data_IF_330449051055
#
_entry.id   IF_330449051055
#
_cell.length_a   1.000
_cell.length_b   1.000
_cell.length_c   1.000
_cell.angle_alpha   90.00
_cell.angle_beta   90.00
_cell.angle_gamma   90.00
#
_symmetry.space_group_name_H-M   'P 1'
#
loop_
_entity.id
_entity.type
_entity.pdbx_description
1 polymer ?
#
# COMPACT_ATOMS: atom_id res chain seq x y z
N UNK A 1 24.65 15.52 27.58
CA UNK A 1 25.51 14.80 26.57
C UNK A 1 25.21 14.25 25.45
N UNK A 2 25.24 15.09 24.45
CA UNK A 2 25.40 15.32 23.44
C UNK A 2 26.06 14.50 22.39
N UNK A 3 26.05 13.20 22.69
CA UNK A 3 27.08 12.24 21.79
C UNK A 3 26.33 12.45 20.35
N UNK A 4 26.84 13.08 19.33
CA UNK A 4 27.04 13.35 17.48
C UNK A 4 28.09 11.58 17.51
N UNK A 5 27.59 11.04 16.68
CA UNK A 5 27.89 9.65 16.51
C UNK A 5 28.33 10.05 14.75
N UNK A 6 29.52 9.96 14.08
CA UNK A 6 29.21 9.85 12.18
C UNK A 6 30.05 8.70 12.49
N UNK A 7 30.15 7.69 11.41
CA UNK A 7 30.55 6.69 10.60
C UNK A 7 30.57 6.83 9.72
N UNK A 8 31.71 6.73 8.77
CA UNK A 8 31.92 7.54 7.45
C UNK A 8 32.25 5.89 6.42
N UNK A 9 32.89 5.03 6.84
CA UNK A 9 33.19 3.63 6.24
C UNK A 9 33.43 2.98 7.06
N UNK A 10 32.53 1.31 6.88
CA UNK A 10 32.86 0.13 7.49
C UNK A 10 32.95 -0.89 6.70
N UNK A 11 33.77 -1.68 6.64
CA UNK A 11 33.86 -2.69 5.71
C UNK A 11 32.88 -4.15 5.77
N UNK A 12 32.31 -4.57 7.31
CA UNK A 12 31.86 -5.79 7.67
C UNK A 12 30.82 -6.15 7.95
N UNK A 13 31.10 -5.79 10.21
CA UNK A 13 29.76 -5.70 10.71
C UNK A 13 29.71 -4.17 11.78
N UNK A 14 28.79 -3.60 12.06
CA UNK A 14 28.57 -2.96 12.94
C UNK A 14 27.43 -3.08 13.66
N UNK A 15 27.43 -3.47 15.14
CA UNK A 15 26.50 -3.33 15.77
C UNK A 15 26.15 -2.39 16.93
N UNK A 16 24.97 -1.90 17.35
CA UNK A 16 24.72 -0.43 17.83
C UNK A 16 23.63 -0.99 18.75
N UNK A 17 24.10 -1.14 20.57
CA UNK A 17 22.67 -1.18 21.27
C UNK A 17 21.98 -0.16 21.31
N UNK A 18 22.54 1.02 21.77
CA UNK A 18 21.53 2.38 22.14
C UNK A 18 22.16 3.32 21.55
N UNK A 19 21.72 3.95 20.86
CA UNK A 19 21.33 6.05 20.58
C UNK A 19 20.98 6.38 21.00
N UNK A 20 20.86 7.52 22.24
CA UNK A 20 20.22 8.50 22.93
C UNK A 20 19.68 9.77 22.04
N UNK A 21 20.96 10.20 21.00
CA UNK A 21 20.58 11.25 20.14
C UNK A 21 20.77 11.32 19.23
N UNK A 22 21.83 11.43 18.08
CA UNK A 22 22.34 11.40 16.95
C UNK A 22 23.47 10.65 16.34
N UNK A 23 22.54 9.76 15.79
CA UNK A 23 23.82 9.02 14.72
C UNK A 23 23.74 9.20 13.05
N UNK A 24 24.72 9.57 12.65
CA UNK A 24 25.00 9.60 10.91
C UNK A 24 25.92 8.46 10.31
N UNK A 25 25.68 7.47 9.55
CA UNK A 25 26.09 6.33 8.85
C UNK A 25 26.06 6.35 7.50
N UNK A 26 27.47 6.99 6.60
CA UNK A 26 27.40 6.85 5.25
C UNK A 26 27.39 6.07 4.36
N UNK A 27 28.38 4.61 4.81
CA UNK A 27 28.65 3.57 4.26
C UNK A 27 28.73 2.36 4.70
N UNK A 28 27.79 1.37 4.62
CA UNK A 28 28.01 -0.21 5.50
C UNK A 28 27.77 -1.36 3.94
N UNK A 29 29.12 -2.19 3.82
CA UNK A 29 29.48 -2.81 3.19
C UNK A 29 28.58 -4.44 2.92
N UNK A 30 28.51 -4.34 4.68
CA UNK A 30 27.99 -5.76 4.41
C UNK A 30 26.52 -5.70 5.68
N UNK A 31 26.75 -5.62 7.11
CA UNK A 31 25.58 -5.69 7.95
C UNK A 31 26.12 -4.46 8.89
N UNK A 32 24.63 -3.94 8.90
CA UNK A 32 24.84 -2.93 10.15
C UNK A 32 23.16 -3.36 11.13
N UNK A 33 23.51 -3.61 12.11
CA UNK A 33 22.30 -3.79 13.61
C UNK A 33 22.14 -2.81 14.50
N UNK A 34 21.00 -2.47 14.66
CA UNK A 34 20.57 -1.36 15.85
C UNK A 34 19.41 -1.54 16.50
N UNK A 35 19.76 -1.90 17.45
CA UNK A 35 18.73 -2.44 18.78
C UNK A 35 18.12 -1.01 19.01
N UNK A 36 18.33 -0.30 19.70
CA UNK A 36 17.62 1.28 19.84
C UNK A 36 18.28 2.96 19.56
N UNK A 37 17.18 3.73 18.84
CA UNK A 37 17.59 4.83 18.57
C UNK A 37 16.60 5.60 19.14
N UNK A 38 16.44 6.80 19.93
CA UNK A 38 15.96 7.33 20.73
C UNK A 38 15.26 8.81 19.70
N UNK A 39 16.29 9.63 19.00
CA UNK A 39 16.07 10.62 18.34
C UNK A 39 16.10 10.30 16.98
N UNK A 40 17.36 10.48 16.64
CA UNK A 40 17.47 10.75 14.70
C UNK A 40 18.59 9.89 14.74
N UNK A 41 18.57 8.83 13.37
CA UNK A 41 19.52 8.29 12.70
C UNK A 41 19.06 8.25 11.19
N UNK A 42 20.02 8.84 10.58
CA UNK A 42 20.17 8.80 9.18
C UNK A 42 21.34 7.76 8.57
N UNK A 43 20.98 7.25 7.54
CA UNK A 43 21.73 5.80 6.88
C UNK A 43 21.83 6.47 5.28
N UNK A 44 22.81 6.72 4.81
CA UNK A 44 22.82 6.63 3.71
C UNK A 44 23.05 5.58 2.68
N UNK A 45 24.02 4.65 2.64
CA UNK A 45 24.07 3.45 2.16
C UNK A 45 24.26 2.49 2.88
N UNK A 46 23.34 0.70 2.81
CA UNK A 46 23.50 0.19 2.76
C UNK A 46 23.56 -1.31 2.11
N UNK A 47 24.71 -1.82 1.46
CA UNK A 47 24.68 -2.93 0.65
C UNK A 47 23.86 -3.85 0.25
N UNK A 48 24.41 -4.42 1.86
CA UNK A 48 23.46 -6.07 2.40
C UNK A 48 22.31 -5.79 3.33
N UNK A 49 22.53 -5.65 4.68
CA UNK A 49 21.87 -6.06 5.36
C UNK A 49 21.71 -4.54 6.05
N UNK A 50 20.57 -4.27 6.61
CA UNK A 50 19.89 -3.45 7.85
C UNK A 50 19.14 -3.63 8.75
N UNK A 51 19.18 -3.87 9.95
CA UNK A 51 18.08 -4.85 10.53
C UNK A 51 18.31 -3.40 11.88
N UNK A 52 17.01 -2.63 11.91
CA UNK A 52 16.60 -1.81 13.67
C UNK A 52 15.12 -2.69 13.91
N UNK A 53 15.65 -2.42 15.29
CA UNK A 53 14.35 -3.12 16.34
C UNK A 53 13.67 -1.39 16.89
N UNK A 54 14.06 -0.83 17.24
CA UNK A 54 13.40 0.21 17.76
C UNK A 54 14.50 1.78 17.69
N UNK A 55 12.84 2.12 16.92
CA UNK A 55 13.16 3.84 16.52
C UNK A 55 12.51 4.76 16.95
N UNK A 56 12.70 5.83 17.73
CA UNK A 56 11.31 6.72 18.16
C UNK A 56 10.89 7.86 17.31
N UNK A 57 11.78 8.44 16.59
CA UNK A 57 11.76 9.93 16.33
C UNK A 57 11.83 9.87 14.43
N UNK A 58 12.86 10.19 14.28
CA UNK A 58 13.23 10.09 12.52
C UNK A 58 14.48 9.18 12.10
N UNK A 59 13.82 8.56 11.25
CA UNK A 59 14.72 7.38 10.25
C UNK A 59 14.96 7.70 8.72
N UNK A 60 15.44 8.39 7.99
CA UNK A 60 16.03 8.21 6.73
C UNK A 60 16.76 7.31 5.94
N UNK A 61 16.44 6.82 5.51
CA UNK A 61 17.35 5.90 4.58
C UNK A 61 16.98 6.46 3.19
N UNK A 62 18.66 5.89 2.60
CA UNK A 62 18.69 6.55 1.31
C UNK A 62 18.55 5.63 0.40
N UNK A 63 19.68 4.48 1.04
CA UNK A 63 19.76 3.91 -0.13
C UNK A 63 20.18 2.12 0.62
N UNK A 64 19.41 0.84 0.11
CA UNK A 64 19.54 -0.34 0.68
C UNK A 64 19.33 -1.34 -0.47
N UNK A 65 20.34 -1.87 -1.21
CA UNK A 65 20.94 -3.05 -1.81
C UNK A 65 20.06 -4.39 -1.68
N UNK A 66 19.86 -5.13 -0.61
CA UNK A 66 19.40 -6.11 -0.66
C UNK A 66 18.45 -6.63 0.52
N UNK A 67 18.99 -6.40 2.13
CA UNK A 67 17.53 -6.31 3.24
C UNK A 67 17.83 -5.37 4.00
N UNK A 68 16.36 -4.79 4.51
CA UNK A 68 15.88 -3.95 5.31
C UNK A 68 14.89 -4.60 6.32
N UNK A 69 15.22 -4.66 6.94
CA UNK A 69 14.04 -4.94 8.34
C UNK A 69 13.61 -3.71 9.40
N UNK A 70 12.87 -3.47 9.74
CA UNK A 70 12.49 -2.45 10.68
C UNK A 70 11.29 -2.79 11.70
N UNK A 71 11.71 -3.09 12.90
CA UNK A 71 10.07 -3.91 13.87
C UNK A 71 9.60 -2.58 14.21
N UNK A 72 9.95 -1.32 14.57
CA UNK A 72 9.13 -0.11 15.05
C UNK A 72 9.91 0.90 14.83
N UNK A 73 9.00 1.78 14.46
CA UNK A 73 9.24 3.30 14.28
C UNK A 73 7.91 3.99 14.64
N UNK A 74 8.01 4.61 15.64
CA UNK A 74 7.66 5.63 16.52
C UNK A 74 7.17 7.07 15.62
N UNK A 75 7.85 7.60 15.52
CA UNK A 75 6.94 9.11 14.05
C UNK A 75 7.65 8.96 13.21
N UNK A 76 8.67 8.82 12.06
CA UNK A 76 8.65 9.13 11.04
C UNK A 76 9.64 7.98 10.13
N UNK A 77 9.52 7.73 9.58
CA UNK A 77 10.38 6.29 8.66
C UNK A 77 10.21 6.89 7.08
N UNK A 78 11.46 7.55 6.41
CA UNK A 78 11.38 7.62 5.55
C UNK A 78 12.92 6.86 4.64
N UNK A 79 12.43 6.02 3.32
CA UNK A 79 12.86 5.19 2.58
C UNK A 79 13.26 5.71 1.08
N UNK A 80 13.87 6.01 0.65
CA UNK A 80 13.96 6.51 -0.60
C UNK A 80 14.56 5.18 -1.57
N UNK A 81 15.68 4.25 -1.46
CA UNK A 81 14.99 3.17 -2.66
C UNK A 81 15.24 1.87 -2.07
N UNK A 82 15.23 1.11 -1.90
CA UNK A 82 15.39 -0.32 -1.56
C UNK A 82 14.85 -1.67 -2.44
N UNK A 83 16.59 -2.35 -3.11
CA UNK A 83 16.37 -3.26 -4.12
C UNK A 83 15.77 -4.48 -4.33
N UNK A 84 15.95 -5.20 -2.94
CA UNK A 84 15.29 -6.32 -2.79
C UNK A 84 14.48 -6.28 -1.69
N UNK A 85 14.60 -6.65 -0.61
CA UNK A 85 13.54 -7.05 0.43
C UNK A 85 13.27 -5.29 1.32
N UNK A 86 11.99 -5.24 1.65
CA UNK A 86 11.51 -4.30 2.76
C UNK A 86 10.85 -4.36 3.70
N UNK A 87 10.87 -5.31 5.06
CA UNK A 87 9.92 -5.60 5.84
C UNK A 87 9.84 -4.91 7.16
N UNK A 88 8.86 -4.12 7.38
CA UNK A 88 8.08 -3.47 8.30
C UNK A 88 7.10 -3.90 9.49
N UNK A 89 7.54 -4.36 10.28
CA UNK A 89 6.63 -4.48 11.39
C UNK A 89 5.34 -3.49 12.10
N UNK A 90 6.31 -2.57 12.07
CA UNK A 90 4.89 -1.51 13.16
C UNK A 90 5.65 -0.03 12.45
N UNK A 91 4.78 0.97 12.24
CA UNK A 91 5.07 2.29 12.32
C UNK A 91 3.47 3.48 13.14
N UNK A 92 3.72 3.92 14.36
CA UNK A 92 2.79 4.63 14.30
C UNK A 92 2.81 5.62 13.81
N UNK A 93 3.08 7.06 13.45
CA UNK A 93 2.95 7.60 12.37
C UNK A 93 3.04 7.63 11.33
N UNK A 94 4.12 8.30 10.61
CA UNK A 94 3.98 8.13 8.78
C UNK A 94 5.34 6.87 8.57
N UNK A 95 4.88 6.50 7.45
CA UNK A 95 5.86 5.76 6.79
C UNK A 95 5.80 6.42 5.04
N UNK A 96 7.05 6.52 4.69
CA UNK A 96 7.32 7.35 3.53
C UNK A 96 8.35 6.45 2.61
N UNK A 97 7.84 5.81 1.68
CA UNK A 97 8.72 5.00 0.50
C UNK A 97 8.59 5.38 -1.19
N UNK A 98 9.83 5.97 -1.70
CA UNK A 98 10.10 6.32 -2.87
C UNK A 98 9.78 5.64 -4.13
N UNK A 99 11.15 3.95 -3.62
CA UNK A 99 11.05 3.14 -4.78
C UNK A 99 11.40 2.19 -4.17
N UNK A 100 10.49 0.49 -4.04
CA UNK A 100 11.12 -0.56 -4.06
C UNK A 100 11.19 -1.32 -5.31
N UNK A 101 12.55 -2.41 -5.46
CA UNK A 101 12.34 -2.81 -6.95
C UNK A 101 11.84 -4.64 -6.90
N UNK A 102 11.58 -5.16 -5.68
CA UNK A 102 10.81 -6.54 -5.58
C UNK A 102 10.05 -6.52 -4.70
N UNK A 103 10.33 -6.56 -3.24
CA UNK A 103 9.25 -6.73 -2.15
C UNK A 103 9.35 -5.81 -1.26
N UNK A 104 7.65 -5.39 -0.80
CA UNK A 104 7.32 -4.40 0.36
C UNK A 104 6.31 -5.42 1.03
N UNK A 105 6.85 -5.68 2.40
CA UNK A 105 6.09 -6.14 3.46
C UNK A 105 5.63 -4.85 4.97
N UNK A 106 4.27 -5.08 5.11
CA UNK A 106 4.09 -3.50 6.02
C UNK A 106 3.34 -4.52 7.05
N UNK A 107 3.16 -4.98 8.59
CA UNK A 107 2.25 -5.34 9.41
C UNK A 107 1.58 -4.13 9.41
N UNK A 108 2.02 -3.34 10.21
CA UNK A 108 0.87 -1.79 10.67
C UNK A 108 1.45 -0.80 10.70
N UNK A 109 0.90 -0.04 10.12
CA UNK A 109 0.59 1.57 10.04
C UNK A 109 -0.70 2.66 10.93
N UNK A 110 -0.57 2.91 12.13
CA UNK A 110 -1.43 3.70 12.38
C UNK A 110 -2.00 5.15 11.51
N UNK A 111 -1.02 5.84 11.22
CA UNK A 111 -1.46 6.66 10.59
C UNK A 111 -1.58 7.14 9.24
N UNK A 112 -0.09 7.15 8.11
CA UNK A 112 -0.17 7.76 6.97
C UNK A 112 1.19 6.68 6.24
N UNK A 113 0.52 6.02 5.06
CA UNK A 113 1.39 5.64 4.73
C UNK A 113 1.86 6.01 2.72
N UNK A 114 2.84 6.80 2.79
CA UNK A 114 2.93 6.74 1.00
C UNK A 114 3.71 5.92 0.29
N UNK A 115 3.21 5.52 -0.56
CA UNK A 115 4.29 4.52 -1.94
C UNK A 115 4.40 5.04 -3.05
N UNK A 116 5.24 5.45 -3.69
CA UNK A 116 5.15 5.87 -5.08
C UNK A 116 5.31 4.89 -6.03
N UNK A 117 6.37 3.84 -5.62
CA UNK A 117 6.87 3.28 -7.12
C UNK A 117 7.30 2.30 -6.21
N UNK A 118 6.57 0.61 -6.70
CA UNK A 118 7.00 -0.70 -6.39
C UNK A 118 6.54 -1.64 -7.75
N UNK A 119 7.72 -2.23 -7.96
CA UNK A 119 7.78 -3.03 -9.48
C UNK A 119 7.36 -4.40 -8.81
N UNK A 120 7.42 -5.29 -7.89
CA UNK A 120 6.75 -6.45 -7.87
C UNK A 120 5.48 -6.36 -7.31
N UNK A 121 6.23 -6.76 -5.30
CA UNK A 121 5.16 -7.03 -4.93
C UNK A 121 4.97 -6.24 -3.43
N UNK A 122 3.80 -5.52 -3.02
CA UNK A 122 3.66 -5.07 -2.14
C UNK A 122 2.39 -5.64 -1.36
N UNK A 123 2.57 -6.01 -0.04
CA UNK A 123 1.72 -6.68 0.79
C UNK A 123 1.80 -5.75 2.29
N UNK A 124 0.62 -5.16 2.38
CA UNK A 124 -0.04 -4.37 3.48
C UNK A 124 -1.25 -4.81 4.24
N UNK A 125 -0.61 -5.72 5.32
CA UNK A 125 -2.41 -6.05 6.53
C UNK A 125 -3.01 -5.08 6.71
N UNK A 126 -2.62 -3.95 8.02
CA UNK A 126 -3.18 -3.21 8.21
C UNK A 126 -3.01 -1.50 8.49
N UNK A 127 -4.28 -0.69 7.65
CA UNK A 127 -3.54 0.64 7.93
C UNK A 127 -4.78 1.55 8.78
N UNK A 128 -4.77 2.07 9.52
CA UNK A 128 -5.82 2.43 10.39
C UNK A 128 -6.30 4.34 10.07
N UNK A 129 -5.87 5.04 8.55
CA UNK A 129 -6.15 6.47 8.41
C UNK A 129 -5.61 6.78 7.10
N UNK A 130 -4.51 6.64 6.84
CA UNK A 130 -4.27 7.00 5.44
C UNK A 130 -3.22 5.95 4.92
N UNK A 131 -3.65 5.15 3.23
CA UNK A 131 -2.54 4.50 2.38
C UNK A 131 -2.98 5.38 1.23
N UNK A 132 -1.62 5.64 0.97
CA UNK A 132 -1.58 6.28 -0.65
C UNK A 132 -0.61 5.36 -1.27
N UNK A 133 -0.94 5.73 -2.98
CA UNK A 133 -0.09 4.31 -3.32
C UNK A 133 0.09 4.96 -4.95
N UNK A 134 0.52 5.07 -5.75
CA UNK A 134 1.11 5.71 -7.09
C UNK A 134 1.27 4.72 -7.70
N UNK A 135 2.21 3.85 -8.10
CA UNK A 135 2.37 2.95 -8.85
C UNK A 135 3.28 1.70 -8.26
N UNK A 136 2.42 0.67 -9.12
CA UNK A 136 2.54 -0.80 -8.89
C UNK A 136 2.36 -1.76 -10.39
N UNK A 137 3.56 -2.16 -10.39
CA UNK A 137 3.80 -3.15 -11.81
C UNK A 137 2.93 -4.49 -11.87
N UNK A 138 3.11 -4.85 -10.39
CA UNK A 138 2.97 -6.64 -10.66
C UNK A 138 1.84 -6.84 -9.42
N UNK A 139 1.99 -7.17 -8.03
CA UNK A 139 0.88 -7.40 -7.18
C UNK A 139 0.35 -6.49 -6.01
N UNK A 140 -0.58 -5.94 -5.53
CA UNK A 140 -0.63 -5.15 -4.63
C UNK A 140 -1.96 -6.07 -3.35
N UNK A 141 -1.56 -6.33 -2.40
CA UNK A 141 -2.40 -7.17 -1.91
C UNK A 141 -2.73 -6.55 -0.38
N UNK A 142 -3.88 -6.27 0.01
CA UNK A 142 -3.97 -5.30 1.19
C UNK A 142 -5.61 -6.16 2.14
N UNK A 143 -4.85 -6.42 3.18
CA UNK A 143 -6.35 -6.45 4.02
C UNK A 143 -6.91 -5.88 5.02
N UNK A 144 -6.55 -4.54 5.68
CA UNK A 144 -7.41 -4.00 6.03
C UNK A 144 -7.06 -2.52 5.85
N UNK A 145 -8.05 -1.69 5.51
CA UNK A 145 -7.80 -0.18 5.95
C UNK A 145 -9.23 0.18 6.74
N UNK A 146 -8.95 1.22 7.55
CA UNK A 146 -9.80 1.86 8.38
C UNK A 146 -10.62 2.82 7.80
N UNK A 147 -9.75 3.78 7.24
CA UNK A 147 -10.48 5.41 6.55
C UNK A 147 -10.15 5.31 5.08
N UNK A 148 -8.77 5.87 4.39
CA UNK A 148 -8.85 6.22 2.74
C UNK A 148 -7.46 5.19 2.85
N UNK A 149 -7.73 4.50 1.55
CA UNK A 149 -7.35 4.17 0.54
C UNK A 149 -6.96 5.10 -0.85
N UNK A 150 -6.14 5.27 -1.60
CA UNK A 150 -5.84 5.94 -2.88
C UNK A 150 -4.52 5.23 -3.88
N UNK A 151 -5.09 4.40 -4.56
CA UNK A 151 -4.45 4.07 -5.67
C UNK A 151 -4.29 4.72 -6.96
N UNK A 152 -3.18 5.08 -7.58
CA UNK A 152 -3.27 5.72 -8.52
C UNK A 152 -3.40 4.49 -10.18
N UNK A 153 -2.14 4.09 -10.22
CA UNK A 153 -1.47 2.95 -11.21
C UNK A 153 -1.78 1.23 -10.36
N UNK A 154 -2.14 0.51 -11.46
CA UNK A 154 -1.89 -0.74 -11.18
C UNK A 154 -1.98 -1.64 -12.60
N UNK A 155 -0.39 -2.30 -13.05
CA UNK A 155 -0.47 -3.36 -14.31
C UNK A 155 -0.85 -4.37 -14.31
N UNK A 156 -0.84 -4.92 -12.80
CA UNK A 156 -1.42 -6.36 -13.42
C UNK A 156 -2.64 -7.09 -11.79
N UNK A 157 -2.20 -6.81 -10.70
CA UNK A 157 -2.89 -7.30 -9.57
C UNK A 157 -3.55 -6.58 -8.67
N UNK A 158 -4.58 -6.11 -8.30
CA UNK A 158 -4.99 -5.78 -6.95
C UNK A 158 -5.60 -6.56 -6.35
N UNK A 159 -5.82 -6.80 -5.00
CA UNK A 159 -6.65 -7.60 -3.94
C UNK A 159 -6.75 -6.37 -2.72
N UNK A 160 -7.89 -6.66 -2.65
CA UNK A 160 -8.22 -5.68 -1.28
C UNK A 160 -9.29 -6.52 -0.33
N UNK A 161 -8.88 -6.91 0.47
CA UNK A 161 -10.32 -7.53 1.48
C UNK A 161 -11.15 -6.80 2.04
N UNK A 162 -10.55 -5.98 2.82
CA UNK A 162 -11.67 -4.53 3.65
C UNK A 162 -11.23 -3.13 3.85
N UNK A 163 -12.26 -2.47 3.00
CA UNK A 163 -12.13 -0.77 3.69
C UNK A 163 -13.54 -0.04 4.20
N UNK A 164 -13.31 0.21 5.21
CA UNK A 164 -14.55 1.15 6.20
C UNK A 164 -15.07 2.40 5.67
N UNK A 165 -14.21 3.05 4.90
CA UNK A 165 -14.74 3.81 4.51
C UNK A 165 -14.49 4.85 3.16
N UNK A 166 -13.55 5.18 2.81
CA UNK A 166 -12.69 5.30 1.33
C UNK A 166 -11.96 4.56 0.72
N UNK A 167 -12.36 4.02 -0.42
CA UNK A 167 -11.22 3.34 -1.64
C UNK A 167 -11.83 4.49 -3.14
N UNK A 168 -10.73 4.46 -3.37
CA UNK A 168 -10.45 5.34 -4.61
C UNK A 168 -9.40 4.69 -5.43
N UNK A 169 -9.53 4.33 -6.62
CA UNK A 169 -8.82 4.07 -7.66
C UNK A 169 -8.67 4.46 -9.07
N UNK A 170 -7.49 4.82 -9.73
CA UNK A 170 -7.66 5.37 -10.91
C UNK A 170 -7.89 4.39 -12.25
N UNK A 171 -6.25 3.79 -11.93
CA UNK A 171 -6.65 2.48 -13.46
C UNK A 171 -5.58 1.45 -12.87
N UNK A 172 -6.37 0.20 -12.95
CA UNK A 172 -5.61 -0.97 -13.41
C UNK A 172 -6.10 -1.43 -14.70
N UNK A 173 -5.28 -2.19 -15.12
CA UNK A 173 -4.96 -2.75 -16.38
C UNK A 173 -5.39 -4.20 -16.48
N UNK A 174 -5.49 -5.00 -15.64
CA UNK A 174 -5.85 -6.52 -15.43
C UNK A 174 -6.67 -6.58 -14.75
N UNK A 175 -6.49 -6.88 -13.67
CA UNK A 175 -7.76 -7.81 -12.49
C UNK A 175 -7.58 -6.38 -11.20
N UNK A 176 -8.49 -6.53 -10.51
CA UNK A 176 -8.97 -6.10 -9.38
C UNK A 176 -10.03 -6.99 -8.92
N UNK A 177 -9.65 -7.22 -7.46
CA UNK A 177 -11.08 -8.11 -6.63
C UNK A 177 -10.67 -7.31 -5.21
N UNK A 178 -12.28 -6.94 -5.05
CA UNK A 178 -12.34 -6.27 -3.59
C UNK A 178 -13.55 -7.37 -3.14
N UNK A 179 -13.00 -7.79 -1.67
CA UNK A 179 -14.27 -8.54 -0.52
C UNK A 179 -15.27 -7.71 -0.28
N UNK A 180 -14.91 -6.52 0.55
CA UNK A 180 -15.31 -5.31 1.72
C UNK A 180 -15.41 -4.40 1.34
N UNK A 181 -16.30 -3.32 1.06
CA UNK A 181 -16.33 -1.80 1.10
C UNK A 181 -17.82 -1.62 1.78
N UNK A 182 -17.09 -0.54 3.14
CA UNK A 182 -18.22 -0.13 3.61
C UNK A 182 -18.13 1.37 3.18
N UNK A 183 -19.19 2.06 2.98
CA UNK A 183 -19.21 3.62 2.47
C UNK A 183 -18.85 3.88 1.05
N UNK A 184 -17.83 4.38 0.33
CA UNK A 184 -17.10 4.50 -0.92
C UNK A 184 -16.43 3.69 -1.55
N UNK A 185 -16.57 3.27 -2.65
CA UNK A 185 -15.94 2.92 -3.76
C UNK A 185 -15.90 3.74 -4.97
N UNK A 186 -14.84 4.34 -5.46
CA UNK A 186 -14.72 4.95 -6.43
C UNK A 186 -13.73 3.98 -7.97
N UNK A 187 -14.04 3.80 -8.60
CA UNK A 187 -12.76 3.64 -9.98
C UNK A 187 -13.05 4.15 -11.16
N UNK A 188 -12.36 4.52 -11.61
CA UNK A 188 -12.28 5.26 -13.09
C UNK A 188 -12.11 4.53 -13.85
N UNK A 189 -10.94 3.37 -14.00
CA UNK A 189 -10.45 2.97 -15.08
C UNK A 189 -10.21 1.17 -14.88
N UNK A 190 -10.61 0.53 -15.30
CA UNK A 190 -10.15 -1.14 -15.59
C UNK A 190 -10.34 -1.60 -16.77
N UNK A 191 -8.82 -2.13 -17.07
CA UNK A 191 -8.71 -3.16 -18.62
C UNK A 191 -9.23 -4.25 -17.59
N UNK A 192 -9.94 -5.11 -18.70
CA UNK A 192 -10.09 -6.82 -18.27
C UNK A 192 -11.16 -7.48 -17.31
N UNK A 193 -10.63 -7.15 -16.08
CA UNK A 193 -11.57 -7.69 -14.56
C UNK A 193 -11.75 -7.17 -13.44
N UNK A 194 -13.31 -7.10 -13.63
CA UNK A 194 -13.02 -6.50 -11.88
C UNK A 194 -14.21 -7.24 -10.83
N UNK A 195 -13.94 -8.23 -9.74
CA UNK A 195 -14.70 -8.41 -9.24
C UNK A 195 -14.57 -7.82 -7.96
N UNK A 196 -16.49 -7.80 -7.50
CA UNK A 196 -16.80 -7.13 -5.93
C UNK A 196 -17.70 -8.27 -5.33
N UNK A 197 -17.35 -8.46 -4.01
CA UNK A 197 -18.06 -9.14 -3.55
C UNK A 197 -19.29 -7.91 -2.58
N UNK A 198 -19.18 -7.52 -2.07
CA UNK A 198 -19.97 -6.27 -0.85
C UNK A 198 -19.49 -5.16 -1.07
N UNK A 199 -20.41 -4.04 -1.20
CA UNK A 199 -20.40 -2.95 -0.79
C UNK A 199 -21.65 -2.54 -0.33
N UNK A 200 -21.26 -1.51 0.32
CA UNK A 200 -22.68 -0.91 1.53
C UNK A 200 -22.37 0.39 1.55
N UNK A 201 -23.32 1.10 1.09
CA UNK A 201 -23.98 2.44 0.20
C UNK A 201 -23.55 2.68 -1.01
N UNK A 202 -21.76 3.53 -1.78
CA UNK A 202 -22.24 3.81 -2.62
C UNK A 202 -20.53 2.86 -3.53
N UNK A 203 -21.47 2.35 -4.97
CA UNK A 203 -20.55 2.13 -5.85
C UNK A 203 -20.01 2.95 -6.94
N UNK A 204 -19.67 3.61 -7.18
CA UNK A 204 -19.31 4.77 -8.87
C UNK A 204 -18.01 4.48 -9.73
N UNK A 205 -18.30 3.99 -10.56
CA UNK A 205 -17.20 2.67 -11.91
C UNK A 205 -17.24 3.87 -13.52
N UNK A 206 -16.46 4.38 -13.72
CA UNK A 206 -16.24 5.22 -14.90
C UNK A 206 -16.30 4.33 -15.92
N UNK A 207 -15.44 3.39 -16.36
CA UNK A 207 -14.44 2.72 -17.38
C UNK A 207 -14.91 1.00 -17.03
N UNK A 208 -15.12 0.35 -17.50
CA UNK A 208 -14.79 -1.05 -17.80
C UNK A 208 -14.49 -2.01 -19.05
N UNK A 209 -13.40 -2.42 -19.08
CA UNK A 209 -13.45 -2.90 -20.62
C UNK A 209 -13.49 -5.12 -20.28
N UNK A 210 -14.05 -5.72 -21.24
CA UNK A 210 -14.29 -6.60 -20.81
C UNK A 210 -14.93 -7.73 -19.38
N UNK A 211 -14.66 -8.17 -18.73
CA UNK A 211 -15.57 -8.49 -17.45
C UNK A 211 -15.72 -7.82 -16.22
N UNK A 212 -16.99 -7.48 -15.86
CA UNK A 212 -17.13 -7.28 -14.52
C UNK A 212 -18.47 -7.80 -13.91
N UNK A 213 -18.07 -8.34 -12.64
CA UNK A 213 -18.95 -9.22 -11.79
C UNK A 213 -19.30 -8.37 -10.00
N UNK A 214 -20.12 -7.90 -9.83
CA UNK A 214 -20.79 -7.94 -8.43
C UNK A 214 -21.18 -8.50 -8.00
N UNK A 215 -21.56 -8.82 -6.52
CA UNK A 215 -22.10 -10.00 -5.71
C UNK A 215 -23.40 -9.05 -5.50
N UNK A 216 -23.08 -7.90 -4.40
CA UNK A 216 -24.08 -7.19 -3.47
C UNK A 216 -23.53 -5.79 -3.37
N UNK A 217 -24.44 -5.14 -3.74
CA UNK A 217 -24.97 -3.43 -3.36
C UNK A 217 -25.93 -3.18 -2.76
N UNK A 218 -25.65 -2.36 -1.45
CA UNK A 218 -26.51 -1.80 -0.71
C UNK A 218 -26.86 -0.13 -0.75
N UNK A 219 -27.72 0.15 -1.11
CA UNK A 219 -28.23 1.21 -1.75
C UNK A 219 -27.64 1.93 -3.25
N UNK A 220 -26.47 2.48 -3.86
CA UNK A 220 -26.23 3.07 -4.50
C UNK A 220 -25.23 2.52 -5.65
N UNK A 221 -25.43 2.14 -6.99
CA UNK A 221 -24.63 1.80 -7.79
C UNK A 221 -24.44 1.99 -9.23
N UNK A 222 -23.71 3.42 -9.62
CA UNK A 222 -23.36 3.91 -10.74
C UNK A 222 -22.42 3.79 -11.78
N UNK A 223 -22.73 3.16 -12.81
CA UNK A 223 -21.82 2.54 -13.86
C UNK A 223 -21.77 3.69 -15.16
N UNK A 224 -20.67 4.42 -15.87
CA UNK A 224 -20.97 4.97 -17.06
C UNK A 224 -20.54 4.25 -18.26
N UNK A 225 -19.54 3.44 -18.60
CA UNK A 225 -18.88 2.77 -19.80
C UNK A 225 -18.65 1.48 -19.28
N UNK A 226 -19.49 -0.05 -19.66
CA UNK A 226 -19.58 -1.19 -19.68
C UNK A 226 -19.33 -1.90 -21.12
N UNK A 227 -17.96 -2.48 -21.83
CA UNK A 227 -17.97 -2.99 -22.88
C UNK A 227 -17.49 -4.93 -22.19
N UNK A 228 -18.22 -5.32 -23.12
CA UNK A 228 -18.33 -7.00 -23.44
C UNK A 228 -19.25 -7.42 -21.81
N UNK A 229 -18.88 -7.36 -21.19
CA UNK A 229 -19.76 -8.42 -20.07
C UNK A 229 -20.12 -7.97 -18.64
N UNK A 230 -21.35 -7.75 -18.15
CA UNK A 230 -21.91 -7.14 -16.85
C UNK A 230 -22.53 -8.11 -16.43
N UNK A 231 -21.99 -8.74 -14.77
CA UNK A 231 -23.07 -9.68 -14.06
C UNK A 231 -23.02 -8.59 -12.68
N UNK A 232 -24.68 -8.83 -12.36
CA UNK A 232 -24.75 -8.49 -10.96
C UNK A 232 -25.81 -9.45 -10.14
N UNK A 233 -25.45 -9.34 -9.01
CA UNK A 233 -26.34 -10.90 -8.54
C UNK A 233 -27.79 -9.57 -7.85
N UNK A 234 -27.17 -8.85 -6.84
CA UNK A 234 -28.08 -7.84 -5.84
C UNK A 234 -27.70 -7.09 -5.47
N UNK A 235 -28.68 -5.91 -6.00
CA UNK A 235 -28.68 -4.57 -5.68
C UNK A 235 -30.22 -4.28 -4.94
N UNK A 236 -30.41 -3.21 -3.87
CA UNK A 236 -31.20 -3.05 -2.59
C UNK A 236 -31.94 -2.05 -2.71
N UNK A 237 -31.64 -0.91 -3.63
CA UNK A 237 -32.06 0.62 -3.99
C UNK A 237 -31.76 1.14 -4.99
N UNK A 238 -30.83 1.62 -5.51
CA UNK A 238 -30.08 2.37 -6.88
C UNK A 238 -29.59 1.53 -8.14
N UNK A 239 -29.96 1.56 -8.50
CA UNK A 239 -28.94 1.40 -10.46
C UNK A 239 -29.06 2.49 -11.49
N UNK A 240 -28.13 2.82 -12.15
CA UNK A 240 -27.55 3.91 -12.74
C UNK A 240 -26.63 3.17 -13.79
N UNK A 241 -26.84 3.13 -14.66
CA UNK A 241 -26.21 2.26 -15.79
C UNK A 241 -26.22 3.54 -17.46
N UNK A 242 -25.36 3.85 -17.70
CA UNK A 242 -25.72 4.93 -19.00
C UNK A 242 -25.00 4.27 -20.08
N UNK A 243 -23.77 3.60 -20.70
CA UNK A 243 -23.82 2.64 -21.51
C UNK A 243 -23.21 1.36 -21.30
N UNK A 244 -23.57 0.68 -21.64
CA UNK A 244 -23.15 -0.75 -22.04
C UNK A 244 -23.59 -1.65 -23.28
N UNK A 245 -22.02 -2.42 -23.48
CA UNK A 245 -22.53 -2.57 -24.96
C UNK A 245 -22.07 -4.29 -24.80
N UNK A 246 -22.65 -5.12 -25.60
CA UNK A 246 -22.93 -6.94 -25.50
C UNK A 246 -23.77 -7.71 -24.71
N UNK A 247 -23.02 -7.40 -23.21
CA UNK A 247 -23.78 -8.41 -22.31
C UNK A 247 -24.12 -7.94 -21.32
N UNK A 248 -25.19 -7.96 -20.87
CA UNK A 248 -25.78 -8.11 -19.30
C UNK A 248 -26.82 -8.90 -18.65
N UNK A 249 -26.64 -9.08 -17.59
CA UNK A 249 -27.10 -10.06 -16.30
C UNK A 249 -27.39 -9.36 -15.13
N UNK A 250 -28.45 -8.94 -14.83
CA UNK A 250 -28.66 -8.61 -13.06
C UNK A 250 -29.54 -9.80 -12.52
N UNK A 251 -29.47 -10.50 -11.35
CA UNK A 251 -30.12 -11.14 -11.01
C UNK A 251 -30.97 -10.76 -9.34
N UNK A 252 -32.27 -9.81 -9.77
CA UNK A 252 -33.01 -9.67 -8.52
C UNK A 252 -32.39 -7.89 -8.13
N UNK A 253 -32.67 -6.92 -8.66
CA UNK A 253 -32.88 -5.77 -8.58
C UNK A 253 -34.51 -5.34 -7.60
N UNK A 254 -33.94 -5.04 -5.89
CA UNK A 254 -35.38 -5.10 -5.53
C UNK A 254 -34.80 -3.25 -5.54
N UNK A 255 -36.57 -2.96 -5.59
CA UNK A 255 -36.93 -1.54 -5.53
C UNK A 255 -37.40 -1.35 -4.28
#
# INVERSE_FOLDING_TARGET
DCQLARYRESAHLLAIEKVAHWLAIEKIAHWLAIEKVAHWLAIEKVAHWLAIEKAAHWLPIEKVAHWLAIEKAAHWLAIEKAAHWLAIEKVAHLLAIEKVAHWLAIEKVAHWLAIEKSAHWLAIEKSVHWLAIEKVAHWLAIEKVAHWLAIEKVAHWLAIEKVAHWLAIEKVAHWLAIEKVAHWLAIEKIAHWLAIEKVAHWLAIEKVAHWFAIEKVAHWLAIEKVAHWLAIEKVAHWLAIEKAAHWLAIEKAAH
#
